data_IF_665123948003
#
_entry.id   IF_665123948003
#
_cell.length_a   1.000
_cell.length_b   1.000
_cell.length_c   1.000
_cell.angle_alpha   90.00
_cell.angle_beta   90.00
_cell.angle_gamma   90.00
#
_symmetry.space_group_name_H-M   'P 1'
#
loop_
_entity.id
_entity.type
_entity.pdbx_description
1 polymer ?
#
# COMPACT_ATOMS: atom_id res chain seq x y z
N UNK A 1 21.47 9.40 -3.68
CA UNK A 1 20.56 8.18 -3.51
C UNK A 1 19.50 8.24 -2.89
N UNK A 2 18.52 7.31 -3.72
CA UNK A 2 17.27 7.35 -3.12
C UNK A 2 16.95 6.89 -1.76
N UNK A 3 16.21 7.55 -0.75
CA UNK A 3 15.52 6.51 0.19
C UNK A 3 14.31 5.59 0.02
N UNK A 4 13.64 5.58 -0.82
CA UNK A 4 12.19 4.92 -1.49
C UNK A 4 12.69 4.54 -2.51
N UNK A 5 12.09 3.34 -3.12
CA UNK A 5 11.73 2.94 -4.47
C UNK A 5 10.56 1.90 -4.61
N UNK A 6 9.94 2.19 -5.80
CA UNK A 6 8.43 1.62 -5.97
C UNK A 6 8.22 1.64 -7.03
N UNK A 7 7.95 0.34 -7.21
CA UNK A 7 7.99 -0.10 -8.85
C UNK A 7 6.50 0.11 -9.38
N UNK A 8 5.66 0.85 -10.21
CA UNK A 8 4.51 1.08 -10.62
C UNK A 8 4.20 -0.15 -12.23
N UNK A 9 3.32 -0.87 -12.03
CA UNK A 9 3.00 -1.56 -13.11
C UNK A 9 1.74 -1.43 -13.79
N UNK A 10 1.63 -0.49 -14.79
CA UNK A 10 0.93 -0.62 -15.91
C UNK A 10 -0.29 -1.48 -16.18
N UNK A 11 -1.80 -1.27 -15.88
CA UNK A 11 -2.81 -2.43 -16.64
C UNK A 11 -4.08 -1.82 -16.59
N UNK A 12 -3.99 -1.06 -17.36
CA UNK A 12 -5.21 0.35 -17.84
C UNK A 12 -5.31 1.07 -16.28
N UNK A 13 -6.79 1.38 -15.86
CA UNK A 13 -7.14 2.00 -14.55
C UNK A 13 -6.58 1.48 -13.35
N UNK A 14 -6.63 -0.15 -13.21
CA UNK A 14 -6.32 -0.55 -12.40
C UNK A 14 -4.60 -1.23 -12.32
N UNK A 15 -4.46 -0.34 -11.13
CA UNK A 15 -2.47 -1.08 -10.85
C UNK A 15 -2.00 -1.49 -10.04
N UNK A 16 -0.56 -1.74 -10.29
CA UNK A 16 -0.06 -2.04 -8.73
C UNK A 16 0.98 -1.84 -8.60
N UNK A 17 1.17 -0.91 -7.29
CA UNK A 17 2.78 -0.46 -6.92
C UNK A 17 3.06 -1.65 -6.10
N UNK A 18 4.75 -1.40 -6.10
CA UNK A 18 5.08 -2.89 -5.27
C UNK A 18 6.30 -2.17 -4.59
N UNK A 19 6.66 -2.00 -3.54
CA UNK A 19 7.94 -1.87 -2.44
C UNK A 19 9.30 -2.62 -2.66
N UNK A 20 10.37 -1.44 -3.60
CA UNK A 20 11.41 -2.17 -4.10
C UNK A 20 12.33 -2.10 -2.78
N UNK A 21 12.29 -0.75 -2.04
CA UNK A 21 13.47 -0.34 -1.35
C UNK A 21 13.11 0.77 -0.39
N UNK A 22 12.95 0.33 1.19
CA UNK A 22 12.37 1.16 2.21
C UNK A 22 13.59 1.18 3.03
N UNK A 23 13.99 2.15 4.10
CA UNK A 23 14.81 1.69 5.13
C UNK A 23 13.93 1.33 6.48
N UNK A 24 12.05 1.31 6.40
CA UNK A 24 11.30 1.38 6.91
C UNK A 24 10.22 0.75 6.91
N UNK A 25 9.57 0.68 5.59
CA UNK A 25 8.32 -0.23 5.45
C UNK A 25 8.36 -1.60 4.58
N UNK A 26 7.67 -2.43 4.62
CA UNK A 26 7.46 -3.61 4.44
C UNK A 26 8.04 -3.80 2.41
N UNK A 27 8.00 -4.67 2.46
CA UNK A 27 7.84 -5.21 1.23
C UNK A 27 6.46 -6.06 0.75
N UNK A 28 5.42 -5.03 -0.24
CA UNK A 28 4.41 -5.23 0.03
C UNK A 28 3.81 -4.66 -0.97
N UNK A 29 2.86 -5.53 -1.98
CA UNK A 29 1.88 -5.20 -2.98
C UNK A 29 0.59 -4.21 -2.70
N UNK A 30 0.56 -2.97 -3.18
CA UNK A 30 -1.25 -2.69 -3.52
C UNK A 30 -1.42 -2.81 -4.97
N UNK A 31 -3.13 -2.80 -4.60
CA UNK A 31 -3.56 -1.94 -6.05
C UNK A 31 -3.99 -0.59 -5.86
N UNK A 32 -4.16 0.24 -6.64
CA UNK A 32 -4.91 1.41 -6.39
C UNK A 32 -5.67 1.51 -8.23
N UNK A 33 -6.49 2.45 -8.57
CA UNK A 33 -7.12 2.58 -9.85
C UNK A 33 -6.78 3.90 -10.32
N UNK A 34 -6.41 4.71 -11.55
CA UNK A 34 -6.43 5.91 -11.68
C UNK A 34 -7.57 6.38 -12.30
N UNK A 35 -8.42 7.33 -12.23
CA UNK A 35 -9.43 8.07 -13.17
C UNK A 35 -9.24 8.95 -13.61
N UNK A 36 -10.00 10.31 -13.85
CA UNK A 36 -9.74 11.60 -14.23
C UNK A 36 -9.61 12.42 -13.21
N UNK A 37 -9.87 11.84 -11.66
CA UNK A 37 -9.26 12.42 -10.45
C UNK A 37 -8.35 12.69 -10.07
N UNK A 38 -7.62 11.39 -10.67
CA UNK A 38 -6.06 11.20 -10.41
C UNK A 38 -6.22 9.76 -9.60
N UNK A 39 -5.30 9.40 -8.49
CA UNK A 39 -5.22 8.17 -7.81
C UNK A 39 -6.28 7.85 -6.66
N UNK A 40 -6.96 6.65 -6.79
CA UNK A 40 -8.11 6.29 -5.70
C UNK A 40 -7.74 4.99 -5.50
N UNK A 41 -8.51 4.52 -4.21
CA UNK A 41 -8.30 2.78 -3.83
C UNK A 41 -9.08 1.79 -4.47
N UNK A 42 -8.94 1.22 -4.84
CA UNK A 42 -9.48 0.19 -5.33
C UNK A 42 -11.27 -0.28 -4.54
N UNK A 43 -12.11 -0.32 -4.82
CA UNK A 43 -13.50 -0.53 -4.07
C UNK A 43 -13.84 -1.83 -4.07
N UNK A 44 -13.14 -2.86 -3.18
CA UNK A 44 -13.52 -4.06 -2.90
C UNK A 44 -14.97 -4.72 -3.03
N UNK A 45 -15.57 -4.95 -4.31
CA UNK A 45 -17.03 -5.32 -4.30
C UNK A 45 -16.96 -6.49 -3.26
N UNK A 46 -17.28 -6.30 -2.12
CA UNK A 46 -18.18 -7.23 -1.50
C UNK A 46 -18.01 -7.35 0.19
N UNK A 47 -17.58 -6.04 0.90
CA UNK A 47 -17.45 -5.79 2.19
C UNK A 47 -17.64 -4.37 2.52
N UNK A 48 -18.98 -4.08 2.78
CA UNK A 48 -19.69 -2.59 3.29
C UNK A 48 -19.15 -2.46 4.62
N UNK A 49 -18.97 -1.25 4.66
CA UNK A 49 -18.92 -0.53 5.89
C UNK A 49 -17.40 0.09 6.61
N UNK A 50 -16.74 0.68 6.70
CA UNK A 50 -16.60 2.02 7.75
C UNK A 50 -15.55 2.96 6.99
N UNK A 51 -16.12 4.12 6.58
CA UNK A 51 -15.28 5.45 6.64
C UNK A 51 -14.69 5.81 7.96
N UNK A 52 -13.98 5.53 8.34
CA UNK A 52 -12.87 6.46 9.72
C UNK A 52 -11.42 6.35 8.70
N UNK A 53 -11.28 8.13 8.63
CA UNK A 53 -9.48 8.48 8.40
C UNK A 53 -8.69 8.31 10.04
N UNK A 54 -7.62 7.96 9.51
CA UNK A 54 -6.40 8.38 10.42
C UNK A 54 -5.98 7.47 11.75
N UNK A 55 -5.07 6.62 11.08
CA UNK A 55 -3.84 6.15 12.16
C UNK A 55 -4.39 4.64 12.86
N UNK A 56 -3.46 3.69 12.24
CA UNK A 56 -2.85 2.81 12.85
C UNK A 56 -1.68 1.97 13.29
N UNK A 57 -1.13 3.05 14.07
CA UNK A 57 0.82 2.49 14.76
C UNK A 57 0.64 1.21 15.26
N UNK A 58 1.26 0.60 15.38
CA UNK A 58 1.78 -0.43 16.47
C UNK A 58 0.97 -2.03 16.11
N UNK A 59 1.68 -3.06 16.06
CA UNK A 59 2.32 -4.02 17.12
C UNK A 59 3.43 -4.73 15.94
N UNK A 60 4.77 -4.74 15.96
CA UNK A 60 5.58 -5.29 17.45
C UNK A 60 5.62 -6.89 17.31
N UNK A 61 6.12 -7.29 16.57
CA UNK A 61 6.68 -8.45 16.99
C UNK A 61 8.14 -8.81 17.22
N UNK A 62 8.86 -8.45 18.69
CA UNK A 62 9.93 -9.03 18.72
C UNK A 62 10.27 -10.16 19.34
N UNK A 63 11.24 -10.74 18.46
CA UNK A 63 11.57 -12.25 18.44
C UNK A 63 12.73 -12.28 19.54
N UNK A 64 12.75 -12.06 20.20
CA UNK A 64 13.79 -12.82 21.63
C UNK A 64 14.34 -14.16 21.31
N UNK A 65 15.90 -14.59 20.97
CA UNK A 65 16.18 -15.60 20.90
C UNK A 65 17.08 -15.72 22.13
N UNK A 66 16.89 -16.46 22.84
CA UNK A 66 18.42 -16.49 24.36
C UNK A 66 19.75 -17.08 23.67
#
# INVERSE_FOLDING_TARGET
>A
SSTYRVYLRKSGENRVAKMMDSPYHPYSDTRFTINEKGADDIEEEGISKKSVGGKKASKTTATTND
#
